data_IF_972160278619
#
_entry.id   IF_972160278619
#
_cell.length_a   1.000
_cell.length_b   1.000
_cell.length_c   1.000
_cell.angle_alpha   90.00
_cell.angle_beta   90.00
_cell.angle_gamma   90.00
#
_symmetry.space_group_name_H-M   'P 1'
#
loop_
_entity.id
_entity.type
_entity.pdbx_description
1 polymer ?
#
# COMPACT_ATOMS: atom_id res chain seq x y z
N UNK A 1 -34.55 -5.44 11.16
CA UNK A 1 -33.44 -5.22 11.06
C UNK A 1 -32.49 -5.55 11.85
N UNK A 2 -31.53 -6.76 11.70
CA UNK A 2 -30.51 -7.25 12.33
C UNK A 2 -29.67 -6.18 13.43
N UNK A 3 -29.50 -6.11 14.12
CA UNK A 3 -28.58 -4.85 14.60
C UNK A 3 -27.44 -5.75 14.89
N UNK A 4 -26.27 -5.80 13.75
CA UNK A 4 -25.45 -5.83 13.85
C UNK A 4 -24.27 -5.30 14.67
N UNK A 5 -23.41 -5.81 15.39
CA UNK A 5 -22.49 -5.21 16.24
C UNK A 5 -22.06 -4.89 15.49
N UNK A 6 -21.67 -3.75 16.47
CA UNK A 6 -20.14 -2.53 15.72
C UNK A 6 -19.18 -3.37 15.36
N UNK A 7 -18.58 -4.09 16.30
CA UNK A 7 -17.33 -4.78 16.49
C UNK A 7 -17.47 -5.55 15.25
N UNK A 8 -18.61 -6.19 14.71
CA UNK A 8 -18.22 -7.02 13.33
C UNK A 8 -18.44 -6.72 12.40
N UNK A 9 -18.98 -4.75 11.90
CA UNK A 9 -18.97 -4.21 10.89
C UNK A 9 -17.58 -3.83 10.79
N UNK A 10 -16.49 -3.26 11.77
CA UNK A 10 -14.98 -2.81 11.93
C UNK A 10 -14.85 -4.62 11.27
N UNK A 11 -14.65 -5.66 11.69
CA UNK A 11 -14.56 -6.73 11.53
C UNK A 11 -14.42 -6.83 9.77
N UNK A 12 -15.58 -6.90 9.35
CA UNK A 12 -15.73 -6.87 8.31
C UNK A 12 -15.21 -5.93 6.90
N UNK A 13 -15.22 -4.94 7.31
CA UNK A 13 -14.41 -3.60 6.47
C UNK A 13 -13.13 -3.97 6.65
N UNK A 14 -12.05 -4.32 7.81
CA UNK A 14 -10.89 -4.71 8.11
C UNK A 14 -10.72 -5.77 6.90
N UNK A 15 -11.61 -6.87 6.99
CA UNK A 15 -11.31 -8.04 6.14
C UNK A 15 -11.28 -7.60 4.84
N UNK A 16 -12.21 -6.89 4.48
CA UNK A 16 -12.13 -6.30 2.56
C UNK A 16 -10.77 -5.22 2.54
N UNK A 17 -10.39 -4.95 3.40
CA UNK A 17 -9.61 -3.98 3.31
C UNK A 17 -8.36 -4.92 3.48
N UNK A 18 -7.77 -5.78 3.84
CA UNK A 18 -7.32 -6.67 3.94
C UNK A 18 -7.22 -7.47 2.19
N UNK A 19 -8.26 -7.69 2.14
CA UNK A 19 -8.66 -8.41 0.68
C UNK A 19 -7.81 -7.30 -0.53
N UNK A 20 -8.44 -6.25 -0.43
CA UNK A 20 -7.70 -5.15 -1.19
C UNK A 20 -6.39 -4.79 -1.32
N UNK A 21 -5.94 -4.36 0.11
CA UNK A 21 -4.58 -4.99 -0.08
C UNK A 21 -3.46 -6.33 -0.52
N UNK A 22 -4.08 -7.08 -0.57
CA UNK A 22 -3.87 -8.37 -1.40
C UNK A 22 -3.63 -8.30 -2.80
N UNK A 23 -4.92 -7.89 -3.07
CA UNK A 23 -5.39 -7.48 -4.65
C UNK A 23 -4.51 -6.60 -5.38
N UNK A 24 -4.06 -5.53 -4.46
CA UNK A 24 -3.20 -4.17 -5.08
C UNK A 24 -1.40 -4.70 -5.05
N UNK A 25 -1.18 -5.80 -4.04
CA UNK A 25 0.19 -6.17 -4.19
C UNK A 25 0.02 -7.32 -5.52
N UNK A 26 -1.02 -7.74 -5.52
CA UNK A 26 -1.24 -8.96 -6.89
C UNK A 26 -0.82 -7.89 -8.06
N UNK A 27 -1.87 -6.67 -8.45
CA UNK A 27 -1.42 -5.97 -9.19
C UNK A 27 0.03 -5.70 -9.55
N UNK A 28 0.68 -5.01 -8.53
CA UNK A 28 2.09 -4.30 -8.42
C UNK A 28 2.51 -5.74 -8.78
N UNK A 29 2.81 -6.49 -8.62
CA UNK A 29 3.32 -7.97 -9.23
C UNK A 29 3.54 -7.95 -10.10
N UNK A 30 2.02 -7.81 -11.06
CA UNK A 30 2.12 -7.73 -12.67
C UNK A 30 2.75 -6.59 -13.66
N UNK A 31 2.74 -5.29 -12.69
CA UNK A 31 3.31 -4.38 -13.37
C UNK A 31 4.81 -4.74 -12.87
N UNK A 32 5.51 -5.20 -11.93
CA UNK A 32 7.16 -5.62 -11.67
C UNK A 32 7.08 -6.41 -12.61
N UNK A 33 6.78 -7.65 -13.24
CA UNK A 33 7.02 -8.40 -14.35
C UNK A 33 7.47 -7.25 -15.86
N UNK A 34 6.18 -6.92 -15.61
CA UNK A 34 6.13 -6.10 -16.89
C UNK A 34 7.69 -4.93 -16.95
N UNK A 35 7.80 -4.39 -16.19
CA UNK A 35 9.16 -3.42 -16.09
C UNK A 35 10.82 -4.43 -16.35
N UNK A 36 10.16 -5.62 -15.90
CA UNK A 36 11.43 -6.44 -15.54
C UNK A 36 11.87 -6.76 -17.19
N UNK A 37 10.96 -6.90 -17.50
CA UNK A 37 11.04 -7.84 -19.27
C UNK A 37 11.12 -6.05 -20.05
N UNK A 38 10.82 -5.55 -19.80
CA UNK A 38 11.15 -3.47 -19.99
C UNK A 38 12.58 -3.13 -20.44
N UNK A 39 12.99 -3.90 -18.38
CA UNK A 39 14.26 -3.54 -18.50
C UNK A 39 15.42 -4.41 -19.11
N UNK A 40 14.95 -5.17 -19.12
CA UNK A 40 15.70 -6.65 -20.11
C UNK A 40 16.26 -6.60 -21.85
N UNK A 41 15.16 -6.02 -21.72
CA UNK A 41 14.68 -5.57 -23.22
C UNK A 41 15.65 -4.31 -23.90
N UNK A 42 15.61 -3.20 -22.87
CA UNK A 42 16.41 -1.89 -23.01
C UNK A 42 18.33 -2.36 -22.82
N UNK A 43 18.29 -3.29 -21.77
CA UNK A 43 19.98 -3.52 -21.61
C UNK A 43 20.41 -4.48 -22.50
N UNK A 44 19.40 -5.46 -23.33
CA UNK A 44 19.76 -6.40 -24.71
C UNK A 44 20.04 -5.37 -25.24
N UNK A 45 19.38 -4.23 -25.86
CA UNK A 45 19.10 -2.89 -26.77
C UNK A 45 20.80 -2.40 -26.65
N UNK A 46 21.10 -2.09 -25.41
CA UNK A 46 22.17 -1.16 -24.94
C UNK A 46 23.46 -1.95 -25.45
N UNK A 47 23.98 -3.14 -24.62
CA UNK A 47 24.69 -3.79 -25.07
C UNK A 47 24.89 -4.14 -27.05
N UNK A 48 23.20 -4.82 -27.32
CA UNK A 48 23.86 -4.85 -28.54
C UNK A 48 24.15 -3.61 -29.57
N UNK A 49 24.02 -2.45 -29.46
CA UNK A 49 24.31 -1.40 -30.35
C UNK A 49 25.18 -0.49 -29.56
N UNK A 50 26.61 -1.30 -29.02
CA UNK A 50 27.65 -1.12 -28.49
C UNK A 50 27.48 0.26 -27.29
N UNK A 51 26.86 0.17 -26.83
CA UNK A 51 25.97 0.92 -25.64
C UNK A 51 26.24 2.55 -25.16
N UNK A 52 25.22 2.58 -27.12
CA UNK A 52 24.61 3.94 -27.25
C UNK A 52 23.25 4.14 -27.15
N UNK A 53 22.29 3.37 -25.83
CA UNK A 53 21.02 3.53 -25.21
C UNK A 53 21.39 3.67 -23.78
N UNK A 54 22.28 4.73 -23.07
CA UNK A 54 22.57 4.63 -21.80
C UNK A 54 21.12 5.02 -20.85
N UNK A 55 20.99 6.18 -21.55
CA UNK A 55 19.71 6.85 -21.44
C UNK A 55 18.17 6.10 -21.25
N UNK A 56 18.24 5.15 -22.32
CA UNK A 56 16.90 4.78 -22.20
C UNK A 56 17.33 3.66 -21.08
N UNK A 57 18.34 2.47 -20.88
CA UNK A 57 18.44 1.70 -20.16
C UNK A 57 18.12 2.54 -18.90
N UNK A 58 18.93 3.05 -18.36
CA UNK A 58 18.83 3.83 -17.12
C UNK A 58 17.47 4.22 -16.49
N UNK A 59 16.33 4.56 -16.97
CA UNK A 59 15.36 4.84 -17.41
C UNK A 59 14.63 3.72 -16.90
N UNK A 60 14.61 2.79 -17.97
CA UNK A 60 14.37 1.46 -17.60
C UNK A 60 14.41 0.62 -16.45
N UNK A 61 16.27 1.10 -16.01
CA UNK A 61 16.51 0.37 -14.60
C UNK A 61 16.34 1.26 -13.49
N UNK A 62 15.75 2.63 -13.24
CA UNK A 62 15.28 3.33 -11.97
C UNK A 62 14.04 2.70 -11.88
N UNK A 63 12.72 2.64 -12.92
CA UNK A 63 11.60 2.08 -13.78
C UNK A 63 11.27 0.48 -12.49
N UNK A 64 12.11 -0.13 -12.75
CA UNK A 64 11.84 -1.44 -12.72
C UNK A 64 12.26 -1.22 -11.02
N UNK A 65 13.84 -0.92 -10.66
CA UNK A 65 13.96 -0.75 -9.31
C UNK A 65 12.45 -0.16 -7.92
N UNK A 66 12.07 1.26 -8.72
CA UNK A 66 10.80 1.92 -8.12
C UNK A 66 9.83 0.82 -7.89
N UNK A 67 9.41 0.03 -9.22
CA UNK A 67 8.49 -0.69 -9.27
C UNK A 67 8.98 -1.99 -8.02
N UNK A 68 9.87 -2.49 -8.06
CA UNK A 68 10.54 -3.59 -7.04
C UNK A 68 10.14 -3.09 -5.57
N UNK A 69 10.20 -1.81 -5.23
CA UNK A 69 10.65 -0.71 -4.25
C UNK A 69 8.61 -0.89 -3.49
N UNK A 70 8.18 -0.84 -4.52
CA UNK A 70 7.19 -0.41 -4.33
C UNK A 70 6.18 -1.63 -4.22
N UNK A 71 6.56 -2.89 -4.14
CA UNK A 71 6.21 -4.53 -4.38
C UNK A 71 5.90 -4.68 -2.84
N UNK A 72 7.83 -4.69 -2.69
CA UNK A 72 8.71 -4.99 -1.69
C UNK A 72 7.64 -4.43 -0.41
N UNK A 73 7.11 -3.03 -0.38
CA UNK A 73 6.57 -1.99 0.57
C UNK A 73 4.87 -3.18 1.15
N UNK A 74 4.16 -3.18 -0.30
CA UNK A 74 3.14 -3.66 -0.12
C UNK A 74 3.25 -5.49 0.58
N UNK A 75 4.11 -6.62 0.27
CA UNK A 75 4.57 -7.68 0.57
C UNK A 75 5.01 -7.03 2.56
N UNK A 76 5.71 -6.19 3.00
CA UNK A 76 5.96 -5.92 4.28
C UNK A 76 4.69 -5.49 5.24
N UNK A 77 3.53 -4.69 4.55
CA UNK A 77 2.69 -4.28 5.11
C UNK A 77 1.91 -5.67 5.20
N UNK A 78 1.00 -6.50 4.32
CA UNK A 78 0.79 -7.40 4.21
C UNK A 78 0.86 -7.99 5.17
N UNK A 79 2.79 -8.62 5.73
CA UNK A 79 3.23 -9.58 6.49
C UNK A 79 2.72 -8.70 8.26
N UNK A 80 3.01 -7.41 8.31
CA UNK A 80 2.49 -6.57 9.62
C UNK A 80 1.08 -7.28 9.95
N UNK A 81 -0.16 -6.71 8.65
CA UNK A 81 -1.25 -6.66 8.98
C UNK A 81 -1.82 -8.18 9.62
N UNK A 82 -1.07 -9.26 8.81
CA UNK A 82 -1.56 -10.61 9.13
C UNK A 82 -0.90 -11.01 10.58
N UNK A 83 0.24 -10.45 11.02
CA UNK A 83 -0.01 -10.51 12.05
C UNK A 83 -0.61 -10.48 13.49
N UNK A 84 -1.78 -9.50 12.87
CA UNK A 84 -2.87 -9.08 13.69
C UNK A 84 -4.26 -10.07 13.46
N UNK A 85 -3.83 -10.86 12.59
CA UNK A 85 -4.73 -11.69 12.04
C UNK A 85 -4.87 -12.93 12.74
N UNK A 86 -6.36 -13.18 12.96
CA UNK A 86 -6.36 -14.69 13.86
C UNK A 86 -6.88 -15.66 12.84
N UNK A 87 -6.95 -16.88 13.66
CA UNK A 87 -6.94 -18.10 12.63
C UNK A 87 -8.33 -17.90 12.29
N UNK A 88 -9.53 -17.15 12.90
CA UNK A 88 -11.14 -17.19 12.04
C UNK A 88 -11.13 -15.92 11.34
N UNK A 89 -10.12 -15.14 10.79
CA UNK A 89 -9.75 -14.32 9.92
C UNK A 89 -10.21 -13.16 10.10
N UNK A 90 -9.94 -12.73 11.67
CA UNK A 90 -10.23 -11.66 12.16
C UNK A 90 -9.29 -10.94 12.62
N UNK A 91 -9.55 -9.58 13.16
CA UNK A 91 -8.44 -8.57 13.79
C UNK A 91 -8.98 -8.28 15.10
N UNK A 92 -8.66 -9.01 15.82
CA UNK A 92 -8.80 -8.67 17.61
C UNK A 92 -8.02 -7.28 18.15
N UNK A 93 -7.33 -7.50 17.33
CA UNK A 93 -6.13 -6.18 18.01
C UNK A 93 -5.83 -4.94 17.18
N UNK A 94 -7.31 -4.94 16.18
CA UNK A 94 -7.31 -3.57 15.03
C UNK A 94 -6.46 -2.52 15.46
N UNK A 95 -6.28 -1.68 17.11
CA UNK A 95 -6.18 -0.82 17.66
C UNK A 95 -4.44 -0.52 17.67
N UNK A 96 -3.49 -2.04 18.08
CA UNK A 96 -2.65 -2.39 18.02
C UNK A 96 -1.79 -2.52 16.71
N UNK A 97 -2.61 -2.81 15.80
CA UNK A 97 -2.34 -2.99 14.19
C UNK A 97 -1.98 -1.76 13.62
N UNK A 98 -3.16 -0.54 13.67
CA UNK A 98 -3.24 0.54 13.75
C UNK A 98 -1.67 1.64 13.94
N UNK A 99 -1.19 1.32 15.34
CA UNK A 99 -0.02 1.92 15.78
C UNK A 99 1.57 1.49 15.34
N UNK A 100 0.95 -0.02 15.44
CA UNK A 100 2.09 -0.48 14.42
C UNK A 100 2.76 -0.26 13.37
N UNK A 101 1.61 -0.20 12.38
CA UNK A 101 1.85 0.53 11.14
C UNK A 101 1.85 2.01 10.99
N UNK A 102 1.41 2.68 11.96
CA UNK A 102 1.48 4.49 12.11
C UNK A 102 2.83 4.60 12.69
N UNK A 103 3.75 3.37 13.17
CA UNK A 103 5.22 3.90 13.62
C UNK A 103 5.99 3.70 12.25
N UNK A 104 5.57 2.41 12.11
CA UNK A 104 6.39 1.90 10.91
C UNK A 104 6.64 3.13 9.55
N UNK A 105 5.49 3.80 9.44
CA UNK A 105 4.99 5.21 8.53
C UNK A 105 6.31 6.14 9.02
N UNK A 106 6.28 6.72 10.34
CA UNK A 106 6.84 7.46 10.81
C UNK A 106 8.19 7.01 11.10
N UNK A 107 8.59 6.33 10.73
CA UNK A 107 9.76 5.85 11.40
C UNK A 107 10.82 5.92 9.48
N UNK A 108 9.81 5.21 8.37
CA UNK A 108 10.25 5.96 6.59
C UNK A 108 10.03 7.35 6.79
N UNK A 109 9.18 7.58 7.05
CA UNK A 109 9.43 9.32 7.08
C UNK A 109 10.49 9.96 7.70
N UNK A 110 11.14 9.88 8.96
CA UNK A 110 11.60 10.20 9.61
C UNK A 110 13.46 10.17 8.77
N UNK A 111 13.74 8.60 8.23
CA UNK A 111 14.59 8.73 6.91
C UNK A 111 14.37 9.07 5.99
N UNK A 112 13.50 10.14 5.58
CA UNK A 112 13.71 10.62 4.67
C UNK A 112 13.24 9.99 2.96
N UNK A 113 12.34 8.52 3.35
CA UNK A 113 11.67 7.66 2.89
C UNK A 113 10.73 7.74 1.98
N UNK A 114 9.95 9.53 1.66
CA UNK A 114 8.91 10.08 1.97
C UNK A 114 7.73 9.09 0.98
N UNK A 115 8.55 8.65 -0.15
CA UNK A 115 7.68 7.93 -1.08
C UNK A 115 6.92 6.79 -0.44
N UNK A 116 7.85 5.90 0.17
CA UNK A 116 7.14 4.57 1.37
C UNK A 116 6.34 5.09 1.80
N UNK A 117 6.66 5.79 2.62
CA UNK A 117 5.98 6.51 3.79
C UNK A 117 4.22 6.96 3.08
N UNK A 118 4.07 7.75 2.10
CA UNK A 118 3.25 7.77 1.71
C UNK A 118 2.19 6.65 1.40
N UNK A 119 2.73 5.51 0.82
CA UNK A 119 2.16 3.97 0.51
C UNK A 119 1.42 3.84 2.13
N UNK A 120 2.46 3.43 2.79
CA UNK A 120 2.10 3.21 4.07
C UNK A 120 0.62 4.13 4.80
N UNK A 121 0.76 5.33 4.70
CA UNK A 121 0.37 6.08 5.25
C UNK A 121 -1.29 5.85 4.63
N UNK A 122 -1.60 5.66 3.21
CA UNK A 122 -2.75 5.36 2.75
C UNK A 122 -3.48 4.31 3.09
N UNK A 123 -2.45 3.16 3.77
CA UNK A 123 -3.28 2.28 4.49
C UNK A 123 -3.20 2.40 6.58
N UNK A 124 -2.75 3.07 6.64
CA UNK A 124 -2.70 3.43 8.00
C UNK A 124 -4.41 4.71 8.00
N UNK A 125 -4.16 5.19 7.22
CA UNK A 125 -5.46 6.32 7.02
C UNK A 125 -6.86 5.46 7.07
N UNK A 126 -6.81 4.42 5.99
CA UNK A 126 -7.61 3.92 5.45
C UNK A 126 -7.99 3.05 6.90
N UNK A 127 -7.45 2.28 7.59
CA UNK A 127 -7.48 1.23 8.78
C UNK A 127 -7.73 2.35 9.87
N UNK A 128 -7.77 3.79 10.07
CA UNK A 128 -7.35 4.90 11.46
C UNK A 128 -8.96 4.99 10.93
N UNK A 129 -9.40 5.43 9.71
CA UNK A 129 -11.07 5.32 8.94
C UNK A 129 -12.11 4.80 9.68
N UNK A 130 -11.45 3.20 9.16
CA UNK A 130 -12.63 2.32 9.38
C UNK A 130 -12.76 1.71 10.84
N UNK A 131 -11.74 2.07 11.82
CA UNK A 131 -12.06 2.41 13.39
C UNK A 131 -13.05 3.12 13.98
N UNK A 132 -12.82 4.69 13.25
CA UNK A 132 -13.54 5.66 14.07
C UNK A 132 -13.82 6.10 13.31
N UNK A 133 -14.82 5.92 11.78
CA UNK A 133 -15.86 5.70 11.23
C UNK A 133 -17.21 5.50 11.80
N UNK A 134 -16.80 4.44 12.53
CA UNK A 134 -18.02 4.16 13.14
C UNK A 134 -18.23 5.45 14.61
N UNK A 135 -17.66 5.88 14.56
CA UNK A 135 -17.58 7.21 16.11
C UNK A 135 -18.08 8.08 15.65
N UNK A 136 -18.92 8.31 14.54
CA UNK A 136 -19.75 9.08 13.69
C UNK A 136 -20.40 8.82 12.64
N UNK A 137 -21.78 8.53 13.42
CA UNK A 137 -22.78 8.43 12.36
C UNK A 137 -23.47 9.93 11.99
N UNK A 138 -23.18 9.97 10.50
CA UNK A 138 -23.11 10.88 10.11
C UNK A 138 -22.21 12.19 8.79
N UNK A 139 -21.23 10.95 8.04
CA UNK A 139 -21.47 12.19 7.12
C UNK A 139 -20.99 11.00 5.60
N UNK A 140 -21.74 11.24 4.47
CA UNK A 140 -21.77 10.83 3.12
C UNK A 140 -19.70 11.20 2.58
N UNK A 141 -19.47 10.16 2.44
CA UNK A 141 -17.78 10.21 2.02
C UNK A 141 -18.03 10.60 -0.07
N UNK A 142 -18.68 11.37 -0.06
CA UNK A 142 -17.99 11.90 -1.67
C UNK A 142 -18.30 13.18 -1.45
N UNK A 143 -17.81 13.74 -0.41
CA UNK A 143 -16.72 15.24 -0.52
C UNK A 143 -15.35 15.42 0.54
N UNK A 144 -14.47 15.04 0.10
CA UNK A 144 -13.07 15.50 0.55
C UNK A 144 -13.29 16.75 -0.20
N UNK A 145 -13.29 18.13 0.29
CA UNK A 145 -12.70 19.13 -0.61
C UNK A 145 -11.09 19.20 -0.25
N UNK A 146 -10.55 19.03 -1.22
CA UNK A 146 -9.48 19.63 -2.24
C UNK A 146 -9.68 21.02 -2.03
N UNK A 147 -8.89 21.86 -1.89
CA UNK A 147 -8.66 23.20 -2.29
C UNK A 147 -9.72 24.44 -1.60
N UNK A 148 -8.60 25.02 -0.77
CA UNK A 148 -7.85 26.18 -0.71
C UNK A 148 -7.63 27.05 0.69
N UNK A 149 -6.25 26.51 0.33
CA UNK A 149 -5.08 27.29 1.20
C UNK A 149 -4.33 28.80 0.19
N UNK A 150 -5.30 29.92 0.51
CA UNK A 150 -4.24 31.12 -0.01
C UNK A 150 -4.08 31.35 1.58
#
# INVERSE_FOLDING_TARGET
>A
MPIISRNLEIQEELTKMYDLLLSERNKIQKELAFFRKRYKNSCEKHINDNFNHEKEWLCADQGHYNKFIEYDIYCHLIEIVNDFKDPTDYFPEYWEMYRTLNQVMLRFAEKEKYEIAGIIKIWVDRIKCIITKCYAVGRSWEKCPHENSR
#
